data_IF_030267332075
#
_entry.id   IF_030267332075
#
_cell.length_a   1.000
_cell.length_b   1.000
_cell.length_c   1.000
_cell.angle_alpha   90.00
_cell.angle_beta   90.00
_cell.angle_gamma   90.00
#
_symmetry.space_group_name_H-M   'P 1'
#
loop_
_entity.id
_entity.type
_entity.pdbx_description
1 polymer ?
#
# COMPACT_ATOMS: atom_id res chain seq x y z
N UNK A 1 60.94 29.22 -1.59
CA UNK A 1 61.04 28.21 -2.97
C UNK A 1 60.36 26.71 -2.88
N UNK A 2 59.54 26.68 -3.43
CA UNK A 2 58.43 25.48 -3.47
C UNK A 2 57.78 24.85 -2.25
N UNK A 3 56.65 25.38 -2.20
CA UNK A 3 55.45 24.66 -1.81
C UNK A 3 55.11 23.43 -2.37
N UNK A 4 54.32 22.28 -1.52
CA UNK A 4 53.74 21.60 -1.90
C UNK A 4 52.29 20.56 -0.77
N UNK A 5 51.41 20.88 -0.03
CA UNK A 5 50.98 20.35 0.42
C UNK A 5 50.40 19.03 0.09
N UNK A 6 50.19 17.91 0.09
CA UNK A 6 49.97 17.05 -0.28
C UNK A 6 48.22 16.57 -0.14
N UNK A 7 47.20 17.33 -0.36
CA UNK A 7 45.75 17.06 -0.34
C UNK A 7 45.61 15.88 -1.06
N UNK A 8 45.71 15.03 0.19
CA UNK A 8 44.98 13.47 -0.54
C UNK A 8 43.25 13.29 -0.39
N UNK A 9 42.52 14.13 -2.01
CA UNK A 9 41.44 13.74 -1.67
C UNK A 9 40.86 12.41 -1.88
N UNK A 10 40.63 11.89 -0.93
CA UNK A 10 39.71 10.49 -0.94
C UNK A 10 38.48 11.37 -1.40
N UNK A 11 38.25 10.58 -2.57
CA UNK A 11 37.10 10.46 -3.65
C UNK A 11 36.00 9.09 -3.61
N UNK A 12 35.28 8.96 -1.81
CA UNK A 12 34.21 7.66 -1.50
C UNK A 12 32.92 8.19 -3.09
N UNK A 13 33.15 7.92 -3.92
CA UNK A 13 32.18 7.04 -4.31
C UNK A 13 31.16 6.66 -3.38
N UNK A 14 30.24 7.42 -3.35
CA UNK A 14 28.60 6.64 -2.94
C UNK A 14 27.99 6.18 -3.86
N UNK A 15 28.36 4.75 -3.66
CA UNK A 15 27.23 3.49 -4.46
C UNK A 15 26.32 3.92 -4.11
N UNK A 16 25.04 4.70 -4.78
CA UNK A 16 23.61 4.56 -4.04
C UNK A 16 23.38 3.45 -5.50
N UNK A 17 23.47 2.15 -4.00
CA UNK A 17 22.16 1.57 -4.08
C UNK A 17 20.97 2.06 -4.50
N UNK A 18 20.53 2.28 -5.35
CA UNK A 18 19.17 2.42 -5.63
C UNK A 18 18.50 0.99 -5.78
N UNK A 19 18.00 0.60 -4.34
CA UNK A 19 16.95 -0.48 -3.75
C UNK A 19 16.10 -0.38 -4.83
N UNK A 20 15.93 -0.90 -6.12
CA UNK A 20 14.57 -0.45 -7.01
C UNK A 20 13.62 -1.16 -5.41
N UNK A 21 13.30 -0.19 -5.18
CA UNK A 21 11.84 -0.36 -3.98
C UNK A 21 10.84 -1.42 -4.72
N UNK A 22 10.45 -2.56 -4.82
CA UNK A 22 10.03 -3.72 -5.54
C UNK A 22 8.85 -3.44 -4.65
N UNK A 23 8.01 -3.24 -5.89
CA UNK A 23 6.53 -2.61 -5.00
C UNK A 23 5.55 -3.29 -4.55
N UNK A 24 4.87 -3.08 -2.95
CA UNK A 24 4.06 -3.99 -2.33
C UNK A 24 3.44 -4.71 -2.97
N UNK A 25 2.75 -4.64 -4.17
CA UNK A 25 1.93 -5.51 -4.78
C UNK A 25 2.42 -5.90 -6.07
N UNK A 26 2.60 -7.00 -6.25
CA UNK A 26 3.26 -7.81 -7.77
C UNK A 26 2.11 -7.39 -8.85
N UNK A 27 2.27 -7.13 -9.25
CA UNK A 27 1.24 -6.62 -10.91
C UNK A 27 1.49 -7.91 -11.83
N UNK A 28 0.56 -8.08 -12.40
CA UNK A 28 -0.62 -7.94 -11.84
C UNK A 28 -1.62 -8.70 -11.32
N UNK A 29 -0.73 -9.92 -10.85
CA UNK A 29 -1.48 -11.30 -10.14
C UNK A 29 -1.92 -10.28 -8.63
N UNK A 30 -1.03 -9.44 -8.17
CA UNK A 30 -1.54 -8.95 -6.72
C UNK A 30 -2.10 -7.71 -6.47
N UNK A 31 -2.47 -7.18 -7.48
CA UNK A 31 -3.74 -6.05 -7.66
C UNK A 31 -5.02 -6.79 -7.71
N UNK A 32 -5.42 -8.16 -8.71
CA UNK A 32 -6.65 -8.89 -8.24
C UNK A 32 -6.70 -9.24 -6.69
N UNK A 33 -5.75 -9.88 -6.57
CA UNK A 33 -5.67 -10.88 -4.92
C UNK A 33 -6.10 -9.66 -3.56
N UNK A 34 -5.47 -8.42 -4.46
CA UNK A 34 -5.30 -6.92 -3.30
C UNK A 34 -7.06 -6.94 -3.32
N UNK A 35 -7.31 -6.29 -4.39
CA UNK A 35 -8.91 -6.26 -4.15
C UNK A 35 -10.04 -7.39 -3.89
N UNK A 36 -9.71 -8.91 -4.16
CA UNK A 36 -10.56 -9.66 -3.13
C UNK A 36 -9.89 -10.10 -2.20
N UNK A 37 -9.06 -9.83 -1.64
CA UNK A 37 -8.74 -9.81 -0.14
C UNK A 37 -9.02 -8.72 0.59
N UNK A 38 -9.50 -7.61 0.26
CA UNK A 38 -9.90 -6.53 0.54
C UNK A 38 -11.81 -6.82 0.93
N UNK A 39 -12.11 -7.24 -0.03
CA UNK A 39 -13.40 -7.95 0.27
C UNK A 39 -13.87 -8.80 1.63
N UNK A 40 -12.74 -9.48 1.25
CA UNK A 40 -12.92 -10.85 2.17
C UNK A 40 -12.29 -10.63 3.33
N UNK A 41 -11.75 -9.68 3.43
CA UNK A 41 -11.06 -9.45 4.86
C UNK A 41 -12.23 -8.57 5.63
N UNK A 42 -12.87 -7.66 5.07
CA UNK A 42 -14.34 -6.80 6.13
C UNK A 42 -15.25 -8.15 6.13
N UNK A 43 -15.34 -8.86 4.94
CA UNK A 43 -16.74 -10.44 5.24
C UNK A 43 -16.83 -10.89 6.31
N UNK A 44 -15.18 -11.17 6.26
CA UNK A 44 -14.27 -12.00 7.31
C UNK A 44 -14.73 -11.32 8.75
N UNK A 45 -14.56 -10.17 9.06
CA UNK A 45 -14.38 -9.57 10.51
C UNK A 45 -16.12 -9.25 10.67
N UNK A 46 -16.95 -8.89 9.57
CA UNK A 46 -18.64 -8.73 9.69
C UNK A 46 -18.89 -9.91 10.51
N UNK A 47 -18.41 -11.17 9.40
CA UNK A 47 -18.77 -12.86 9.96
C UNK A 47 -18.04 -13.23 11.76
N UNK A 48 -17.37 -11.91 12.18
CA UNK A 48 -17.17 -12.14 13.63
C UNK A 48 -15.56 -13.06 13.57
N UNK A 49 -15.19 -13.15 12.60
CA UNK A 49 -13.81 -13.98 12.41
C UNK A 49 -12.64 -13.31 12.69
N UNK A 50 -11.48 -14.11 14.00
CA UNK A 50 -11.11 -13.21 14.60
C UNK A 50 -9.64 -13.15 13.73
N UNK A 51 -8.72 -12.03 13.70
CA UNK A 51 -7.59 -11.64 13.04
C UNK A 51 -6.77 -12.86 12.88
N UNK A 52 -6.40 -13.52 13.91
CA UNK A 52 -5.54 -14.49 13.58
C UNK A 52 -5.73 -15.71 12.94
N UNK A 53 -7.13 -15.98 12.88
CA UNK A 53 -7.76 -17.07 11.81
C UNK A 53 -7.44 -16.55 11.00
N UNK A 54 -7.36 -15.42 10.67
CA UNK A 54 -7.42 -15.03 9.32
C UNK A 54 -6.04 -14.83 8.65
N UNK A 55 -5.09 -14.24 9.83
CA UNK A 55 -3.55 -14.49 9.11
C UNK A 55 -2.99 -15.96 8.91
N UNK A 56 -3.69 -16.70 9.82
CA UNK A 56 -2.97 -18.34 9.57
C UNK A 56 -3.86 -18.63 8.27
N UNK A 57 -4.65 -18.23 7.67
CA UNK A 57 -5.05 -18.63 6.04
C UNK A 57 -4.45 -17.99 5.24
N UNK A 58 -3.50 -17.14 5.65
CA UNK A 58 -2.51 -16.28 4.62
C UNK A 58 -1.59 -16.94 4.08
N UNK A 59 -0.58 -17.30 5.52
CA UNK A 59 0.58 -18.03 5.21
C UNK A 59 1.02 -19.07 4.71
N UNK A 60 0.34 -20.02 4.42
CA UNK A 60 0.86 -20.97 3.18
C UNK A 60 1.03 -20.85 1.61
N UNK A 61 0.27 -19.92 0.86
CA UNK A 61 0.33 -20.38 -0.29
C UNK A 61 0.41 -18.50 -0.84
N UNK A 62 1.23 -18.22 -0.13
CA UNK A 62 1.73 -16.42 -0.53
C UNK A 62 3.34 -16.54 -0.64
N UNK A 63 4.01 -16.26 -2.36
CA UNK A 63 5.36 -15.55 -2.03
C UNK A 63 5.38 -14.72 -1.15
N UNK A 64 6.58 -13.84 -0.45
CA UNK A 64 7.08 -13.11 0.59
C UNK A 64 6.22 -12.12 0.02
N UNK A 65 6.12 -10.87 -0.69
CA UNK A 65 5.67 -10.02 -1.03
C UNK A 65 3.82 -9.74 -1.02
N UNK A 66 3.13 -10.86 -2.08
CA UNK A 66 2.13 -11.69 -1.61
C UNK A 66 1.65 -11.37 -0.05
N UNK A 67 2.39 -12.32 0.22
CA UNK A 67 2.10 -12.55 2.04
C UNK A 67 1.98 -10.97 2.65
N UNK A 68 2.96 -10.35 2.16
CA UNK A 68 3.22 -9.04 3.43
C UNK A 68 1.70 -8.33 3.04
N UNK A 69 1.57 -7.99 1.53
CA UNK A 69 0.76 -7.24 1.01
C UNK A 69 -0.59 -7.66 1.46
N UNK A 70 -1.02 -9.03 1.94
CA UNK A 70 -2.66 -9.40 2.05
C UNK A 70 -2.83 -9.59 3.77
N UNK A 71 -1.72 -9.22 4.02
CA UNK A 71 -1.00 -9.27 5.76
C UNK A 71 -1.39 -7.79 6.05
N UNK A 72 -1.30 -6.42 5.42
CA UNK A 72 -1.32 -5.37 5.32
C UNK A 72 -2.83 -5.28 5.47
N UNK A 73 -3.63 -5.86 4.29
CA UNK A 73 -5.20 -6.07 4.11
C UNK A 73 -5.56 -6.43 5.34
N UNK A 74 -5.26 -7.20 6.38
CA UNK A 74 -6.03 -7.90 7.48
C UNK A 74 -5.68 -6.50 8.46
N UNK A 75 -4.22 -6.44 8.49
CA UNK A 75 -4.30 -5.42 9.75
C UNK A 75 -4.59 -4.25 9.48
N UNK A 76 -5.00 -3.20 8.37
CA UNK A 76 -5.82 -2.37 8.05
C UNK A 76 -6.97 -2.23 8.69
N UNK A 77 -7.86 -4.01 7.78
CA UNK A 77 -9.07 -4.04 8.24
C UNK A 77 -9.57 -4.21 9.78
N UNK A 78 -8.53 -4.54 10.43
CA UNK A 78 -8.86 -4.74 11.96
C UNK A 78 -8.68 -4.05 12.97
N UNK A 79 -7.21 -3.28 12.70
CA UNK A 79 -7.15 -2.18 13.13
C UNK A 79 -7.85 -0.74 13.22
N UNK A 80 -8.88 -0.81 12.00
CA UNK A 80 -9.62 0.62 12.35
C UNK A 80 -10.91 -0.02 12.30
N UNK A 81 -11.73 1.06 12.22
CA UNK A 81 -13.43 0.89 11.73
C UNK A 81 -13.80 0.60 10.51
N UNK A 82 -14.78 -0.81 10.01
CA UNK A 82 -14.82 -1.41 9.25
C UNK A 82 -15.24 -0.44 8.09
N UNK A 83 -14.48 -0.27 6.84
CA UNK A 83 -14.94 0.73 5.62
C UNK A 83 -15.99 0.11 4.79
N UNK A 84 -16.79 0.28 3.58
CA UNK A 84 -17.32 -0.24 2.74
C UNK A 84 -16.92 -1.01 1.72
N UNK A 85 -16.80 -2.37 1.21
CA UNK A 85 -15.97 -3.23 0.75
C UNK A 85 -15.58 -2.16 -0.47
N UNK A 86 -16.38 -1.51 -1.27
CA UNK A 86 -15.98 -0.89 -2.65
C UNK A 86 -14.94 0.53 -2.06
N UNK A 87 -15.40 1.27 -1.28
CA UNK A 87 -14.39 2.14 -0.82
C UNK A 87 -13.17 1.57 -0.38
N UNK A 88 -13.35 0.37 0.39
CA UNK A 88 -11.70 -0.03 0.59
C UNK A 88 -10.81 -0.48 -1.09
N UNK A 89 -11.33 -1.44 -1.67
CA UNK A 89 -11.03 -2.29 -2.29
C UNK A 89 -10.75 -1.21 -3.45
N UNK A 90 -11.08 -0.02 -4.07
CA UNK A 90 -11.18 0.94 -4.64
C UNK A 90 -9.85 1.56 -4.54
N UNK A 91 -9.45 1.97 -3.57
CA UNK A 91 -7.93 2.19 -2.46
C UNK A 91 -6.91 1.71 -2.69
N UNK A 92 -7.49 0.14 -2.43
CA UNK A 92 -6.40 -0.72 -2.49
C UNK A 92 -5.73 -1.24 -3.95
N UNK A 93 -7.18 -1.10 -4.99
CA UNK A 93 -6.73 -1.04 -6.32
C UNK A 93 -5.66 0.27 -6.79
N UNK A 94 -5.87 1.49 -6.47
CA UNK A 94 -4.84 2.33 -7.10
C UNK A 94 -3.62 2.33 -6.38
N UNK A 95 -3.64 2.21 -4.84
CA UNK A 95 -2.28 1.83 -3.79
C UNK A 95 -1.37 0.74 -4.73
N UNK A 96 -1.71 0.12 -5.34
CA UNK A 96 -1.57 -0.88 -6.43
C UNK A 96 -1.10 -0.37 -7.58
N UNK A 97 -1.77 0.34 -8.34
CA UNK A 97 -1.42 0.76 -9.04
C UNK A 97 -0.46 2.09 -9.49
N UNK A 98 -0.56 2.64 -8.27
CA UNK A 98 0.43 3.83 -8.29
C UNK A 98 1.61 3.10 -7.78
N UNK A 99 1.93 2.25 -7.10
CA UNK A 99 3.05 1.78 -6.73
C UNK A 99 3.60 0.69 -7.92
N UNK A 100 3.42 1.14 -8.93
CA UNK A 100 4.07 -0.12 -9.94
C UNK A 100 5.04 1.64 -10.13
N UNK A 101 4.88 2.85 -10.25
CA UNK A 101 6.09 3.75 -10.47
C UNK A 101 6.33 4.79 -9.78
N UNK A 102 6.36 4.67 -8.16
CA UNK A 102 6.15 5.26 -7.08
C UNK A 102 6.39 4.56 -6.41
N UNK A 103 6.62 3.63 -5.99
CA UNK A 103 6.83 2.31 -4.87
C UNK A 103 7.14 2.76 -3.61
N UNK A 104 8.46 3.89 -3.18
CA UNK A 104 8.83 4.43 -2.39
C UNK A 104 7.76 5.07 -1.27
N UNK A 105 7.42 6.18 -2.09
CA UNK A 105 6.01 6.98 -1.76
C UNK A 105 5.17 6.24 -1.09
N UNK A 106 4.42 5.25 -2.23
CA UNK A 106 3.32 4.44 -1.33
C UNK A 106 3.99 3.46 -0.73
N UNK A 107 4.69 3.18 -0.28
CA UNK A 107 5.23 1.96 1.12
C UNK A 107 5.55 3.07 1.86
N UNK A 108 5.73 4.32 1.97
CA UNK A 108 5.77 5.29 2.78
C UNK A 108 4.48 5.84 3.88
N UNK A 109 3.63 5.53 2.95
CA UNK A 109 2.54 5.78 3.08
C UNK A 109 1.73 5.05 4.62
N UNK A 110 1.05 5.93 5.21
CA UNK A 110 0.20 5.21 6.52
C UNK A 110 -0.92 5.40 6.23
N UNK A 111 -1.81 3.89 6.64
CA UNK A 111 -3.33 4.11 6.34
C UNK A 111 -4.02 5.48 7.43
N UNK A 112 -3.56 4.99 8.36
CA UNK A 112 -4.16 6.77 9.43
C UNK A 112 -4.41 7.99 8.79
N UNK A 113 -3.26 7.99 7.95
CA UNK A 113 -3.84 9.23 6.99
C UNK A 113 -4.62 10.00 5.94
N UNK A 114 -5.10 8.21 5.15
CA UNK A 114 -5.79 7.70 4.46
C UNK A 114 -7.02 6.60 4.67
N UNK A 115 -7.08 6.74 6.08
CA UNK A 115 -8.72 6.60 6.55
C UNK A 115 -9.57 7.63 6.93
N UNK A 116 -9.45 8.42 7.61
CA UNK A 116 -10.23 10.07 7.58
C UNK A 116 -10.57 10.35 6.26
N UNK A 117 -9.78 10.15 5.23
CA UNK A 117 -10.37 10.90 4.11
C UNK A 117 -11.15 9.62 3.68
N UNK A 118 -11.48 8.43 3.44
CA UNK A 118 -11.98 6.95 2.94
C UNK A 118 -13.55 6.84 3.37
N UNK A 119 -13.69 7.32 4.45
CA UNK A 119 -14.47 7.53 5.52
C UNK A 119 -15.58 8.84 5.16
N UNK A 120 -14.64 9.60 4.73
CA UNK A 120 -15.76 11.16 4.04
C UNK A 120 -16.29 10.64 2.81
N UNK A 121 -15.46 9.18 1.60
CA UNK A 121 -16.08 8.92 0.79
C UNK A 121 -17.44 7.75 0.69
N UNK A 122 -17.38 7.29 1.69
CA UNK A 122 -18.31 6.33 1.91
C UNK A 122 -19.92 7.00 2.44
N UNK A 123 -19.73 9.00 2.50
CA UNK A 123 -20.55 9.73 2.40
C UNK A 123 -21.51 10.15 1.00
N UNK A 124 -20.50 9.71 -0.04
CA UNK A 124 -21.25 9.86 -0.90
C UNK A 124 -21.89 9.62 -1.84
N UNK A 125 -22.30 9.35 -2.63
CA UNK A 125 -23.40 8.55 -3.53
C UNK A 125 -22.25 7.42 -4.05
N UNK A 126 -22.94 6.51 -4.63
CA UNK A 126 -21.78 5.11 -4.70
C UNK A 126 -22.05 5.12 -6.35
N UNK A 127 -20.42 5.64 -6.57
CA UNK A 127 -19.90 5.70 -8.25
C UNK A 127 -19.31 4.36 -8.40
N UNK A 128 -20.30 3.32 -8.36
CA UNK A 128 -20.21 1.86 -8.80
C UNK A 128 -18.75 1.31 -8.54
N UNK A 129 -18.72 0.14 -8.86
CA UNK A 129 -17.30 -0.66 -7.88
C UNK A 129 -15.96 -0.34 -8.08
N UNK A 130 -15.67 0.96 -8.47
CA UNK A 130 -14.36 2.01 -8.24
C UNK A 130 -14.58 3.44 -7.57
N UNK A 131 -15.07 3.39 -6.83
CA UNK A 131 -15.55 5.14 -6.73
C UNK A 131 -14.13 6.13 -6.91
N UNK A 132 -14.25 6.98 -7.94
CA UNK A 132 -12.87 7.88 -7.91
C UNK A 132 -12.61 8.69 -6.92
N UNK A 133 -13.57 8.98 -5.59
CA UNK A 133 -12.84 9.58 -4.18
C UNK A 133 -12.13 8.85 -3.73
N UNK A 134 -12.64 7.28 -3.93
CA UNK A 134 -11.32 6.43 -2.86
C UNK A 134 -10.44 5.90 -3.80
N UNK A 135 -10.08 6.41 -4.58
CA UNK A 135 -8.55 6.22 -5.86
C UNK A 135 -8.00 7.30 -5.50
N UNK A 136 -8.59 8.76 -5.36
CA UNK A 136 -7.97 9.78 -5.48
C UNK A 136 -6.93 10.31 -4.04
N UNK A 137 -7.67 9.43 -2.76
CA UNK A 137 -7.14 9.23 -1.19
C UNK A 137 -5.29 9.09 -1.75
N UNK A 138 -5.09 7.96 -2.60
CA UNK A 138 -3.90 7.61 -2.42
C UNK A 138 -3.20 8.63 -2.93
N UNK A 139 -3.44 9.61 -3.64
CA UNK A 139 -2.63 10.21 -4.43
C UNK A 139 -2.68 11.82 -3.67
N UNK A 140 -4.10 12.02 -2.93
CA UNK A 140 -3.85 12.94 -1.58
C UNK A 140 -2.67 12.72 -0.70
N UNK A 141 -2.86 11.67 -0.27
CA UNK A 141 -2.11 10.94 0.83
C UNK A 141 -0.31 11.08 0.45
N UNK A 142 -0.33 10.84 -1.22
CA UNK A 142 1.66 10.33 -1.33
C UNK A 142 1.88 12.28 -2.02
N UNK A 143 1.23 13.00 -2.82
CA UNK A 143 1.68 13.41 -2.64
C UNK A 143 1.89 13.61 -4.67
N UNK A 144 1.40 12.28 -5.09
CA UNK A 144 1.75 12.12 -6.83
C UNK A 144 0.38 12.52 -7.29
N UNK A 145 0.20 13.37 -8.22
CA UNK A 145 -0.23 13.41 -9.54
C UNK A 145 -1.41 12.60 -9.98
N UNK A 146 -2.47 12.89 -9.95
CA UNK A 146 -3.65 11.95 -11.01
C UNK A 146 -3.09 11.43 -12.39
#
# INVERSE_FOLDING_TARGET
MARMAAVFTLLSCMASTSALAASDCPFPQGMQASIGASKQAIAARQAGVAKDDLLTKISPAANGQMSQMLKSIVDEVYDYPALLPEVYAAFRFERCFVSQQHAEQVAAMKFADAYPLLKKCEQLDPEGARPPCAMRVVHTVTGIPE
#
